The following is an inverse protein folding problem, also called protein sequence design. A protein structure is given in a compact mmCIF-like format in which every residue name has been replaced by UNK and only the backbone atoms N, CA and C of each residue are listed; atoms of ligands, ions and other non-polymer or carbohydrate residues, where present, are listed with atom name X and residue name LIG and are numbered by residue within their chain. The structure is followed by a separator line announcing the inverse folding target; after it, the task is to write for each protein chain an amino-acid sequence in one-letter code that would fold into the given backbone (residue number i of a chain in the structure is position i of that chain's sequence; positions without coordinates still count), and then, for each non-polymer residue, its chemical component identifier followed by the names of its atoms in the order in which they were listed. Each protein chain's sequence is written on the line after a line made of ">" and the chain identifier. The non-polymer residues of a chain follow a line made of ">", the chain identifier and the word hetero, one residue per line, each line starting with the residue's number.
data_IF_729869960502
#
_entry.id   IF_729869960502
#
_cell.length_a   1.000
_cell.length_b   1.000
_cell.length_c   1.000
_cell.angle_alpha   90.00
_cell.angle_beta   90.00
_cell.angle_gamma   90.00
#
_symmetry.space_group_name_H-M   'P 1'
#
loop_
_entity.id
_entity.type
_entity.pdbx_description
1 polymer ?
#
# COMPACT_ATOMS: atom_id res chain seq x y z
N UNK A 1 7.68 -9.86 6.06
CA UNK A 1 7.52 -9.68 4.81
C UNK A 1 6.41 -9.34 4.02
N UNK A 2 6.20 -8.48 3.80
CA UNK A 2 4.38 -7.85 2.77
C UNK A 2 4.91 -8.70 1.77
N UNK A 3 3.88 -9.91 1.20
CA UNK A 3 4.62 -10.43 0.28
C UNK A 3 3.23 -10.04 -1.36
N UNK A 4 2.46 -9.32 -1.24
CA UNK A 4 1.17 -8.78 -1.48
C UNK A 4 1.39 -7.36 -2.45
N UNK A 5 1.61 -7.53 -3.83
CA UNK A 5 1.76 -6.57 -4.96
C UNK A 5 0.47 -5.95 -5.36
N UNK A 6 -0.01 -4.71 -4.99
CA UNK A 6 -0.74 -4.39 -5.66
C UNK A 6 -0.65 -3.20 -6.29
N UNK A 7 -0.88 -2.61 -7.75
CA UNK A 7 -1.23 -1.92 -8.92
C UNK A 7 -2.16 -0.48 -8.52
N UNK A 8 -1.27 0.62 -8.56
CA UNK A 8 -2.44 1.68 -8.58
C UNK A 8 -2.04 3.01 -9.19
N UNK A 9 -2.05 3.69 -10.43
CA UNK A 9 -2.30 4.69 -11.14
C UNK A 9 -0.57 4.61 -11.65
N UNK A 10 -0.72 3.30 -11.98
CA UNK A 10 1.34 2.51 -12.49
C UNK A 10 2.68 2.71 -11.81
N UNK A 11 2.08 2.62 -10.27
CA UNK A 11 3.07 2.18 -9.33
C UNK A 11 2.49 1.25 -8.48
N UNK A 12 3.86 0.61 -8.15
CA UNK A 12 3.21 -1.10 -7.33
C UNK A 12 3.87 -0.67 -5.90
N UNK A 13 2.78 -0.82 -5.27
CA UNK A 13 2.58 -0.85 -3.77
C UNK A 13 2.81 -2.36 -3.02
N UNK A 14 3.50 -2.66 -1.91
CA UNK A 14 3.61 -3.66 -1.34
C UNK A 14 2.92 -3.79 0.12
N UNK A 15 1.79 -4.33 0.19
CA UNK A 15 1.33 -4.83 1.54
C UNK A 15 1.29 -5.86 2.11
N UNK A 16 1.34 -6.05 3.58
CA UNK A 16 1.22 -6.92 4.16
C UNK A 16 0.13 -7.98 4.64
N UNK A 17 -0.77 -7.74 4.29
CA UNK A 17 -1.84 -8.60 4.66
C UNK A 17 -2.98 -8.81 3.85
N UNK A 18 -4.12 -9.26 3.28
CA UNK A 18 -4.97 -9.46 2.12
C UNK A 18 -5.94 -8.14 3.27
N UNK A 19 -5.90 -8.23 4.73
CA UNK A 19 -6.63 -6.96 4.86
C UNK A 19 -6.82 -5.39 4.64
N UNK A 20 -5.10 -5.09 3.98
CA UNK A 20 -4.24 -4.49 3.48
C UNK A 20 -4.69 -4.27 2.09
N UNK A 21 -5.02 -4.97 1.39
CA UNK A 21 -5.55 -5.13 0.17
C UNK A 21 -6.89 -5.18 -0.53
N UNK A 22 -7.33 -5.74 0.52
CA UNK A 22 -8.98 -5.56 0.58
C UNK A 22 -9.40 -3.71 0.83
N UNK A 23 -8.71 -3.10 1.80
CA UNK A 23 -8.59 -1.98 2.25
C UNK A 23 -8.33 -0.55 0.92
N UNK A 24 -7.26 -1.29 -0.15
CA UNK A 24 -6.73 -0.90 -0.99
C UNK A 24 -7.75 -0.51 -2.18
N UNK A 25 -8.19 -1.66 -2.55
CA UNK A 25 -9.17 -1.90 -3.39
C UNK A 25 -10.33 -1.17 -3.05
N UNK A 26 -10.89 -0.85 -1.92
CA UNK A 26 -11.91 0.07 -1.45
C UNK A 26 -11.69 1.42 -1.81
N UNK A 27 -10.12 1.59 -1.07
CA UNK A 27 -9.27 3.53 -0.97
C UNK A 27 -7.78 2.98 -1.14
N UNK A 28 -7.84 2.71 -2.18
CA UNK A 28 -6.24 2.97 -2.71
C UNK A 28 -5.41 4.59 -2.37
N UNK A 29 -6.25 5.37 -2.23
CA UNK A 29 -5.85 6.48 -2.10
C UNK A 29 -5.06 6.99 -0.94
N UNK A 30 -5.92 6.39 0.40
CA UNK A 30 -5.73 6.38 1.41
C UNK A 30 -4.64 5.52 2.21
N UNK A 31 -4.21 4.33 1.29
CA UNK A 31 -3.70 3.29 1.89
C UNK A 31 -2.15 3.87 1.07
N UNK A 32 -2.05 4.52 0.03
CA UNK A 32 -0.94 5.04 -0.87
C UNK A 32 -0.36 5.83 0.00
N UNK A 33 -1.12 7.03 0.42
CA UNK A 33 -1.04 8.04 1.41
C UNK A 33 0.00 7.74 2.80
N UNK A 34 -0.76 6.86 3.94
CA UNK A 34 -0.14 6.10 4.43
C UNK A 34 0.95 5.17 4.00
N UNK A 35 1.02 4.99 3.09
CA UNK A 35 2.46 3.97 2.70
C UNK A 35 3.45 4.73 2.47
N UNK A 36 3.24 5.88 1.50
CA UNK A 36 4.33 6.84 1.19
C UNK A 36 4.65 7.58 2.52
N UNK A 37 3.75 7.90 3.48
CA UNK A 37 3.88 8.80 4.69
C UNK A 37 5.68 7.48 5.28
N UNK A 38 4.97 6.43 5.50
CA UNK A 38 5.74 5.63 6.52
C UNK A 38 7.25 5.29 5.83
N UNK A 39 7.28 5.24 4.60
CA UNK A 39 8.62 5.43 3.37
C UNK A 39 9.26 6.60 3.74
N UNK A 40 8.59 7.49 4.05
CA UNK A 40 9.62 8.57 4.25
C UNK A 40 9.66 8.66 5.98
N UNK A 41 9.42 7.94 6.96
CA UNK A 41 9.73 8.29 7.77
C UNK A 41 11.06 6.67 8.38
N UNK A 42 11.42 5.93 7.56
CA UNK A 42 12.26 4.86 8.03
C UNK A 42 13.13 4.67 6.61
N UNK A 43 13.56 5.26 6.58
CA UNK A 43 15.15 5.73 6.18
C UNK A 43 16.33 4.31 7.41
#
# INVERSE_FOLDING_TARGET
>A
MGTIAVSFGGKTYYVCCSGCRDAFNENPEKIIKEYEERKKKGG
#
